data_IF_466779966525
#
_entry.id   IF_466779966525
#
_cell.length_a   1.000
_cell.length_b   1.000
_cell.length_c   1.000
_cell.angle_alpha   90.00
_cell.angle_beta   90.00
_cell.angle_gamma   90.00
#
_symmetry.space_group_name_H-M   'P 1'
#
loop_
_entity.id
_entity.type
_entity.pdbx_description
1 polymer ?
#
# COMPACT_ATOMS: atom_id res chain seq x y z
N UNK A 1 1.42 -16.69 -13.54
CA UNK A 1 1.42 -15.34 -12.46
C UNK A 1 1.41 -14.90 -11.44
N UNK A 2 2.23 -14.22 -10.31
CA UNK A 2 1.51 -13.82 -9.33
C UNK A 2 1.14 -12.95 -9.57
N UNK A 3 -0.25 -12.84 -8.45
CA UNK A 3 -1.08 -11.42 -8.34
C UNK A 3 -0.99 -11.10 -7.03
N UNK A 4 -0.95 -10.25 -7.04
CA UNK A 4 -0.66 -9.14 -6.17
C UNK A 4 -2.07 -8.32 -5.21
N UNK A 5 -2.60 -8.19 -4.32
CA UNK A 5 -3.71 -7.04 -4.08
C UNK A 5 -2.82 -5.89 -3.83
N UNK A 6 -2.79 -4.96 -4.41
CA UNK A 6 -2.18 -3.40 -4.15
C UNK A 6 -2.44 -2.83 -2.87
N UNK A 7 -3.86 -3.61 -2.08
CA UNK A 7 -4.99 -2.88 -1.32
C UNK A 7 -4.34 -3.48 0.23
N UNK A 8 -4.06 -5.01 -0.31
CA UNK A 8 -3.70 -5.69 1.16
C UNK A 8 -2.44 -6.37 1.11
N UNK A 9 -1.32 -6.32 -0.07
CA UNK A 9 -0.63 -6.93 -0.01
C UNK A 9 -0.29 -8.54 -0.27
N UNK A 10 -0.92 -9.10 -0.03
CA UNK A 10 -1.86 -10.39 -0.25
C UNK A 10 -2.12 -11.19 -1.95
N UNK A 11 -1.67 -12.63 -1.97
CA UNK A 11 -1.72 -13.08 -3.10
C UNK A 11 -3.49 -13.01 -3.47
N UNK A 12 -3.64 -12.57 -4.90
CA UNK A 12 -4.94 -12.69 -5.34
C UNK A 12 -5.15 -14.64 -5.75
N UNK A 13 -5.98 -15.38 -5.42
CA UNK A 13 -6.27 -16.56 -5.94
C UNK A 13 -7.12 -16.41 -6.92
N UNK A 14 -6.99 -17.71 -7.92
CA UNK A 14 -7.72 -17.91 -9.15
C UNK A 14 -8.61 -17.97 -9.37
N UNK A 15 -9.57 -18.48 -7.86
CA UNK A 15 -11.36 -18.12 -8.00
C UNK A 15 -11.48 -16.96 -7.16
N UNK A 16 -10.21 -16.19 -6.76
CA UNK A 16 -11.10 -14.59 -5.70
C UNK A 16 -11.71 -13.67 -6.89
N UNK A 17 -12.36 -13.00 -6.90
CA UNK A 17 -13.04 -12.20 -7.30
C UNK A 17 -12.16 -10.95 -7.26
N UNK A 18 -11.57 -10.24 -8.47
CA UNK A 18 -11.02 -8.95 -8.56
C UNK A 18 -10.99 -7.85 -9.42
N UNK A 19 -10.38 -6.75 -9.69
CA UNK A 19 -10.93 -5.93 -10.72
C UNK A 19 -9.37 -5.57 -11.19
N UNK A 20 -8.71 -5.32 -12.35
CA UNK A 20 -7.46 -5.57 -12.68
C UNK A 20 -7.23 -3.84 -13.24
N UNK A 21 -6.27 -2.57 -12.65
CA UNK A 21 -6.15 -1.74 -13.26
C UNK A 21 -4.64 -1.60 -14.00
N UNK A 22 -5.21 -1.13 -14.83
CA UNK A 22 -3.75 -0.79 -16.02
C UNK A 22 -3.47 0.38 -15.83
N UNK A 23 -2.48 0.66 -15.32
CA UNK A 23 -1.23 1.71 -15.05
C UNK A 23 -0.36 2.37 -16.50
N UNK A 24 -0.31 2.89 -16.87
CA UNK A 24 0.69 3.49 -17.80
C UNK A 24 2.31 3.70 -16.91
N UNK A 25 3.08 2.67 -17.00
CA UNK A 25 4.47 2.83 -16.58
C UNK A 25 5.27 3.99 -17.16
N UNK A 26 5.37 3.59 -18.17
CA UNK A 26 6.65 5.04 -18.97
C UNK A 26 5.65 3.86 -20.70
N UNK A 27 6.30 5.79 -21.70
CA UNK A 27 6.11 5.45 -23.01
C UNK A 27 7.67 5.52 -23.72
N UNK A 28 8.31 4.76 -24.65
CA UNK A 28 9.27 4.49 -25.07
C UNK A 28 9.44 5.94 -26.29
N UNK A 29 10.52 5.64 -26.81
CA UNK A 29 11.11 6.80 -27.74
C UNK A 29 10.33 6.47 -29.41
N UNK A 30 9.71 5.43 -29.55
CA UNK A 30 8.74 4.38 -30.59
C UNK A 30 7.40 4.95 -30.34
N UNK A 31 6.98 5.46 -29.17
CA UNK A 31 5.68 5.45 -28.99
C UNK A 31 4.87 4.52 -28.36
N UNK A 32 5.75 3.53 -28.14
CA UNK A 32 4.98 2.19 -27.52
C UNK A 32 4.64 2.55 -25.89
N UNK A 33 3.59 2.07 -25.31
CA UNK A 33 3.30 2.61 -24.27
C UNK A 33 3.71 0.83 -22.86
N UNK A 34 4.30 1.58 -22.44
CA UNK A 34 4.36 0.13 -21.25
C UNK A 34 3.22 -0.08 -20.47
N UNK A 35 2.83 -1.36 -20.10
CA UNK A 35 1.53 -0.96 -18.91
C UNK A 35 2.28 -1.77 -18.24
N UNK A 36 1.49 -1.41 -16.87
CA UNK A 36 1.73 -2.51 -15.35
C UNK A 36 0.37 -2.40 -14.90
N UNK A 37 0.03 -3.80 -14.78
CA UNK A 37 -1.52 -3.68 -14.05
C UNK A 37 -0.91 -4.42 -12.53
N UNK A 38 -1.96 -3.52 -12.08
CA UNK A 38 -2.61 -4.01 -10.78
C UNK A 38 -3.77 -4.36 -10.72
N UNK A 39 -3.99 -5.47 -9.06
CA UNK A 39 -4.92 -5.77 -9.01
C UNK A 39 -5.75 -5.35 -7.20
N UNK A 40 -6.96 -5.70 -7.70
CA UNK A 40 -7.93 -5.32 -6.14
C UNK A 40 -8.90 -6.32 -6.09
N UNK A 41 -8.58 -6.83 -4.94
CA UNK A 41 -9.62 -7.66 -4.43
C UNK A 41 -11.15 -6.48 -4.56
N UNK A 42 -12.02 -7.43 -4.94
CA UNK A 42 -13.47 -6.95 -5.11
C UNK A 42 -14.25 -6.86 -3.46
N UNK A 43 -13.92 -8.21 -3.23
CA UNK A 43 -14.35 -8.01 -1.76
C UNK A 43 -13.44 -7.49 -1.16
N UNK A 44 -14.02 -6.93 0.67
CA UNK A 44 -12.98 -6.23 1.44
C UNK A 44 -11.45 -7.14 1.88
N UNK A 45 -10.73 -6.87 1.37
CA UNK A 45 -9.09 -7.66 1.90
C UNK A 45 -9.42 -7.46 3.48
N UNK A 46 -8.73 -8.66 3.98
CA UNK A 46 -8.48 -8.96 4.90
C UNK A 46 -7.66 -7.93 6.13
N UNK A 47 -7.89 -7.42 6.49
CA UNK A 47 -7.56 -5.95 7.69
C UNK A 47 -6.20 -5.50 7.60
N UNK A 48 -5.40 -5.97 6.49
CA UNK A 48 -3.52 -5.24 6.20
C UNK A 48 -4.00 -4.07 6.05
N UNK A 49 -5.27 -3.46 5.69
CA UNK A 49 -5.59 -1.79 5.32
C UNK A 49 -6.14 -1.48 6.48
N UNK A 50 -7.28 -2.44 7.30
CA UNK A 50 -7.87 -1.22 8.18
C UNK A 50 -7.41 -1.23 9.38
N UNK A 51 -6.08 -1.22 10.25
CA UNK A 51 -5.17 -1.08 11.18
C UNK A 51 -5.22 0.57 10.84
N UNK A 52 -5.21 1.13 11.81
CA UNK A 52 -4.80 2.62 12.22
C UNK A 52 -3.40 2.02 12.64
N UNK A 53 -2.16 2.57 12.74
CA UNK A 53 -1.32 2.65 13.28
C UNK A 53 -1.26 3.39 14.58
N UNK A 54 -0.98 3.32 15.83
CA UNK A 54 -1.23 3.93 16.44
C UNK A 54 -0.59 5.23 16.62
N UNK A 55 0.49 5.34 16.18
CA UNK A 55 0.85 6.63 15.08
C UNK A 55 0.75 7.44 13.83
N UNK A 56 -0.61 6.64 13.83
CA UNK A 56 -1.25 7.71 12.63
C UNK A 56 -2.14 8.93 13.28
N UNK A 57 -1.96 9.69 12.35
CA UNK A 57 -2.87 11.31 13.13
C UNK A 57 -4.20 10.86 12.72
N UNK A 58 -4.92 11.13 13.63
CA UNK A 58 -6.47 10.60 13.28
C UNK A 58 -7.61 11.20 12.08
N UNK A 59 -7.83 10.73 11.42
CA UNK A 59 -8.15 11.46 10.48
C UNK A 59 -9.79 12.24 10.78
N UNK A 60 -9.49 13.37 11.27
CA UNK A 60 -10.53 14.54 10.96
C UNK A 60 -11.42 15.48 9.96
N UNK A 61 -11.16 14.66 8.72
CA UNK A 61 -12.05 15.40 7.42
C UNK A 61 -10.89 16.61 6.78
N UNK A 62 -10.09 17.41 7.82
CA UNK A 62 -9.25 18.04 7.06
C UNK A 62 -8.06 17.14 6.86
N UNK A 63 -7.41 18.05 5.34
CA UNK A 63 -5.83 18.04 5.28
C UNK A 63 -4.70 18.55 6.45
N UNK A 64 -3.81 17.34 6.45
CA UNK A 64 -2.82 17.44 7.61
C UNK A 64 -1.78 16.67 7.16
N UNK A 65 -0.73 17.99 6.89
CA UNK A 65 0.39 17.36 6.63
C UNK A 65 1.64 16.02 7.74
N UNK A 66 0.96 16.00 8.34
CA UNK A 66 1.56 15.26 9.32
C UNK A 66 1.13 13.35 8.58
N UNK A 67 -0.05 13.36 8.04
CA UNK A 67 -0.82 12.21 7.23
C UNK A 67 0.05 11.85 6.62
N UNK A 68 1.21 11.20 6.78
CA UNK A 68 1.68 10.49 5.64
C UNK A 68 1.40 9.13 4.90
N UNK A 69 0.17 8.61 4.96
CA UNK A 69 -0.24 7.52 4.55
C UNK A 69 0.48 6.20 4.66
N UNK A 70 1.13 5.77 6.02
CA UNK A 70 1.70 4.45 5.76
C UNK A 70 0.98 3.45 5.98
N UNK A 71 1.23 2.30 5.45
CA UNK A 71 0.53 1.31 5.89
C UNK A 71 0.85 0.79 7.11
N UNK A 72 -0.16 -0.27 8.10
CA UNK A 72 0.20 -0.66 9.16
C UNK A 72 2.08 -1.44 9.44
N UNK A 73 2.00 -2.31 8.84
CA UNK A 73 3.59 -2.55 8.12
C UNK A 73 4.61 -1.59 8.33
N UNK A 74 4.48 -0.60 7.23
CA UNK A 74 5.86 0.34 7.42
C UNK A 74 5.58 1.01 8.56
N UNK A 75 4.23 1.71 9.27
CA UNK A 75 4.38 2.26 10.52
C UNK A 75 4.98 1.53 11.56
N UNK A 76 5.01 0.35 11.72
CA UNK A 76 5.29 -0.80 12.45
C UNK A 76 6.98 -0.99 12.58
N UNK A 77 7.65 -0.84 10.96
CA UNK A 77 8.77 -0.91 10.58
C UNK A 77 9.40 0.68 11.19
N UNK A 78 8.94 1.66 10.67
CA UNK A 78 9.09 2.93 11.35
C UNK A 78 9.47 3.08 12.52
N UNK A 79 8.86 2.47 13.47
CA UNK A 79 8.51 2.55 15.26
C UNK A 79 9.73 1.74 15.86
N UNK A 80 9.72 0.29 15.09
CA UNK A 80 11.17 -0.35 15.20
C UNK A 80 12.20 0.13 15.20
N UNK A 81 12.64 0.98 13.72
CA UNK A 81 13.61 1.95 13.39
C UNK A 81 14.01 3.34 14.56
N UNK A 82 13.19 3.92 14.96
CA UNK A 82 13.18 4.51 16.02
C UNK A 82 13.84 4.34 17.11
N UNK A 83 13.63 3.34 17.62
CA UNK A 83 13.97 2.88 18.81
C UNK A 83 15.79 2.58 19.08
N UNK A 84 15.74 2.00 17.46
CA UNK A 84 17.11 1.59 17.07
C UNK A 84 18.13 2.75 17.40
N UNK A 85 17.91 3.59 16.58
CA UNK A 85 18.00 5.20 16.60
C UNK A 85 18.24 6.07 17.99
N UNK A 86 17.63 5.66 18.82
CA UNK A 86 17.97 6.30 20.28
C UNK A 86 18.94 5.90 20.90
N UNK A 87 20.12 6.74 20.97
CA UNK A 87 21.27 6.72 21.92
C UNK A 87 20.96 6.01 23.12
N UNK A 88 21.68 4.84 23.13
CA UNK A 88 22.19 4.84 24.76
C UNK A 88 22.52 5.99 25.33
N UNK A 89 21.33 6.17 26.30
CA UNK A 89 21.94 6.80 27.79
C UNK A 89 23.14 6.44 28.67
#
# INVERSE_FOLDING_TARGET
MIRICERCYGHVGDHEAFVELAHIDHALPDGTVVWNNSHVHTALCAAAGTGRSPVDVPDRGDWDDRRRGLSPAASAHIARSADRVAPRA
#
